data_IF_792777087428
#
_entry.id   IF_792777087428
#
_cell.length_a   1.000
_cell.length_b   1.000
_cell.length_c   1.000
_cell.angle_alpha   90.00
_cell.angle_beta   90.00
_cell.angle_gamma   90.00
#
_symmetry.space_group_name_H-M   'P 1'
#
loop_
_entity.id
_entity.type
_entity.pdbx_description
1 polymer ?
#
# COMPACT_ATOMS: atom_id res chain seq x y z
N UNK A 1 11.08 -11.24 -20.58
CA UNK A 1 12.12 -10.45 -19.06
C UNK A 1 11.21 -10.09 -18.01
N UNK A 2 11.33 -10.17 -16.70
CA UNK A 2 10.37 -9.32 -15.78
C UNK A 2 11.27 -8.79 -15.33
N UNK A 3 10.83 -7.38 -16.16
CA UNK A 3 11.58 -5.86 -15.73
C UNK A 3 10.97 -5.67 -14.46
N UNK A 4 11.94 -5.78 -13.57
CA UNK A 4 11.89 -5.12 -11.95
C UNK A 4 11.38 -3.78 -11.79
N UNK A 5 10.49 -3.61 -11.49
CA UNK A 5 10.14 -2.10 -11.31
C UNK A 5 10.53 -1.64 -10.26
N UNK A 6 11.56 -0.49 -10.65
CA UNK A 6 12.59 0.11 -9.90
C UNK A 6 11.21 1.17 -8.84
N UNK A 7 11.45 0.63 -8.06
CA UNK A 7 10.66 1.51 -7.14
C UNK A 7 11.63 2.95 -6.90
N UNK A 8 11.38 3.80 -6.93
CA UNK A 8 11.49 4.97 -6.79
C UNK A 8 11.51 5.81 -5.56
N UNK A 9 11.73 6.81 -4.73
CA UNK A 9 11.05 7.11 -3.15
C UNK A 9 9.98 8.01 -4.02
N UNK A 10 8.50 7.93 -3.45
CA UNK A 10 7.74 9.13 -3.61
C UNK A 10 7.50 9.22 -2.00
N UNK A 11 7.34 10.77 -1.75
CA UNK A 11 6.67 11.61 -0.35
C UNK A 11 5.53 12.05 -0.81
N UNK A 12 4.51 11.56 0.25
CA UNK A 12 3.30 11.78 0.87
C UNK A 12 3.10 12.42 1.97
N UNK A 13 2.28 13.43 2.05
CA UNK A 13 2.05 13.95 3.63
C UNK A 13 0.64 13.08 4.22
N UNK A 14 1.21 12.34 5.13
CA UNK A 14 0.53 11.32 5.96
C UNK A 14 0.36 11.46 7.32
N UNK A 15 -0.40 10.86 8.24
CA UNK A 15 -0.97 11.16 9.63
C UNK A 15 0.34 10.25 10.33
N UNK A 16 1.43 10.68 10.92
CA UNK A 16 2.46 10.06 11.87
C UNK A 16 1.70 8.42 12.78
N UNK A 17 0.22 8.66 12.86
CA UNK A 17 -0.08 7.82 13.90
C UNK A 17 -0.81 6.57 12.58
N UNK A 18 -1.42 7.14 11.08
CA UNK A 18 -1.49 6.49 10.82
C UNK A 18 -0.23 5.65 9.66
N UNK A 19 0.89 6.13 9.47
CA UNK A 19 2.40 5.65 9.20
C UNK A 19 2.65 4.11 10.09
N UNK A 20 2.17 4.78 11.62
CA UNK A 20 2.56 3.74 12.52
C UNK A 20 2.35 2.92 12.26
N UNK A 21 0.40 2.26 12.61
CA UNK A 21 -0.28 1.64 12.00
C UNK A 21 0.17 0.44 10.89
N UNK A 22 -0.04 1.32 9.43
CA UNK A 22 0.25 0.89 8.45
C UNK A 22 1.83 -0.21 8.88
N UNK A 23 2.78 0.62 9.64
CA UNK A 23 4.19 -0.38 9.63
C UNK A 23 4.23 -1.56 10.37
N UNK A 24 3.16 -1.41 11.53
CA UNK A 24 2.92 -2.74 12.08
C UNK A 24 2.12 -3.92 11.28
N UNK A 25 1.59 -3.24 10.94
CA UNK A 25 0.63 -4.61 9.75
C UNK A 25 1.06 -5.05 8.46
N UNK A 26 2.31 -3.95 8.28
CA UNK A 26 3.05 -4.50 7.09
C UNK A 26 3.96 -5.46 7.61
N UNK A 27 4.54 -5.24 8.62
CA UNK A 27 5.64 -6.00 9.56
C UNK A 27 4.86 -7.43 10.19
N UNK A 28 3.48 -7.35 10.13
CA UNK A 28 2.84 -8.86 10.84
C UNK A 28 2.43 -9.31 9.55
N UNK A 29 2.50 -9.03 8.47
CA UNK A 29 2.17 -9.70 6.66
C UNK A 29 3.19 -9.85 6.18
N UNK A 30 4.94 -9.44 7.12
CA UNK A 30 5.95 -9.84 6.34
C UNK A 30 6.18 -9.45 4.78
N UNK A 31 5.46 -8.34 4.78
CA UNK A 31 5.96 -7.21 4.13
C UNK A 31 6.36 -5.66 3.84
N UNK A 32 7.13 -5.16 2.80
CA UNK A 32 7.38 -3.68 3.07
C UNK A 32 6.05 -2.91 3.18
N UNK A 33 6.31 -1.95 4.10
CA UNK A 33 5.57 -0.73 4.25
C UNK A 33 4.99 -0.66 2.85
N UNK A 34 5.56 -0.13 1.60
CA UNK A 34 5.14 0.09 0.04
C UNK A 34 4.43 -0.84 -0.25
N UNK A 35 4.85 -1.92 -0.35
CA UNK A 35 3.66 -3.51 -0.88
C UNK A 35 2.77 -3.28 0.20
N UNK A 36 3.14 -3.24 1.25
CA UNK A 36 1.24 -3.36 1.94
C UNK A 36 0.50 -2.30 1.38
N UNK A 37 0.93 -0.96 1.31
CA UNK A 37 -0.08 0.43 0.73
C UNK A 37 -0.15 -0.12 -0.07
N UNK A 38 0.12 -0.50 -1.02
CA UNK A 38 0.24 -0.59 -2.96
C UNK A 38 -1.23 -1.59 -2.83
N UNK A 39 -1.14 -2.68 -2.12
CA UNK A 39 -2.31 -3.59 -2.33
C UNK A 39 -3.56 -2.80 -1.42
N UNK A 40 -3.39 -2.23 -0.03
CA UNK A 40 -4.31 -1.56 0.23
C UNK A 40 -5.28 -1.04 -0.48
N UNK A 41 -3.83 0.26 -1.91
CA UNK A 41 -5.11 0.70 -2.65
C UNK A 41 -5.56 0.37 -3.66
N UNK A 42 -4.81 -1.10 -4.34
CA UNK A 42 -6.04 -2.03 -4.97
C UNK A 42 -7.15 -2.16 -4.51
N UNK A 43 -7.63 -2.75 -3.17
CA UNK A 43 -8.25 -3.20 -2.29
C UNK A 43 -9.50 -2.42 -2.45
N UNK A 44 -8.75 -1.00 -1.99
CA UNK A 44 -9.62 -0.11 -2.34
C UNK A 44 -10.08 0.05 -3.01
N UNK A 45 -9.16 0.16 -4.50
CA UNK A 45 -10.60 0.78 -5.85
C UNK A 45 -11.20 -0.34 -5.94
N UNK A 46 -11.16 -1.51 -5.89
CA UNK A 46 -11.56 -3.32 -5.90
C UNK A 46 -13.08 -3.01 -5.53
N UNK A 47 -13.06 -2.52 -4.32
CA UNK A 47 -13.89 -2.52 -3.46
C UNK A 47 -14.98 -1.67 -3.84
N UNK A 48 -14.49 -0.12 -4.02
CA UNK A 48 -15.76 0.83 -4.68
C UNK A 48 -16.09 0.53 -6.05
N UNK A 49 -15.15 0.11 -7.42
CA UNK A 49 -15.69 -0.83 -8.08
C UNK A 49 -16.67 -1.78 -8.19
N UNK A 50 -16.99 -2.46 -7.36
CA UNK A 50 -18.27 -3.60 -6.88
C UNK A 50 -18.95 -2.73 -6.32
N UNK A 51 -19.39 -1.20 -5.96
CA UNK A 51 -20.32 -0.80 -5.45
C UNK A 51 -20.93 -0.15 -6.65
N UNK A 52 -20.62 0.29 -7.52
CA UNK A 52 -20.67 0.85 -8.75
C UNK A 52 -21.17 0.07 -9.63
N UNK A 53 -21.05 -1.27 -9.70
CA UNK A 53 -21.78 -2.25 -10.57
C UNK A 53 -23.14 -2.46 -10.09
#
# INVERSE_FOLDING_TARGET
>A
MNEKVIRKPRNIKIDPEAVHRARVEALRSRKKLGEWIEEAIDEKIEREEKKIK
#
